data_IF_809537384135
#
_entry.id   IF_809537384135
#
_cell.length_a   1.000
_cell.length_b   1.000
_cell.length_c   1.000
_cell.angle_alpha   90.00
_cell.angle_beta   90.00
_cell.angle_gamma   90.00
#
_symmetry.space_group_name_H-M   'P 1'
#
loop_
_entity.id
_entity.type
_entity.pdbx_description
1 polymer ?
#
# COMPACT_ATOMS: atom_id res chain seq x y z
N UNK A 1 17.69 -22.26 42.87
CA UNK A 1 16.55 -22.64 43.20
C UNK A 1 16.01 -21.01 43.84
N UNK A 2 15.38 -20.42 43.14
CA UNK A 2 14.23 -19.59 43.40
C UNK A 2 13.61 -18.69 42.83
N UNK A 3 12.26 -18.59 42.49
CA UNK A 3 11.62 -18.09 41.08
C UNK A 3 11.02 -17.29 42.26
N UNK A 4 10.55 -16.27 41.68
CA UNK A 4 9.42 -15.21 41.82
C UNK A 4 8.50 -14.40 40.49
N UNK A 5 7.56 -14.88 40.63
CA UNK A 5 6.26 -14.47 39.21
C UNK A 5 5.32 -13.77 40.33
N UNK A 6 4.46 -12.93 39.59
CA UNK A 6 3.50 -12.26 40.33
C UNK A 6 3.66 -10.68 39.89
N UNK A 7 2.79 -9.89 39.23
CA UNK A 7 1.39 -10.13 38.67
C UNK A 7 0.37 -8.85 38.44
N UNK A 8 -0.11 -8.70 37.70
CA UNK A 8 -1.45 -8.43 37.32
C UNK A 8 -1.22 -6.64 37.76
N UNK A 9 -2.04 -5.85 36.87
CA UNK A 9 -3.24 -5.10 36.76
C UNK A 9 -3.35 -3.65 35.93
N UNK A 10 -4.50 -3.21 34.97
CA UNK A 10 -4.84 -2.40 34.81
C UNK A 10 -5.16 -0.90 34.90
N UNK A 11 -4.76 -0.07 34.67
CA UNK A 11 -5.80 1.09 34.81
C UNK A 11 -6.34 1.60 33.74
N UNK A 12 -7.28 1.77 33.28
CA UNK A 12 -8.56 2.39 32.61
C UNK A 12 -8.74 3.24 33.69
N UNK A 13 -9.02 4.62 33.08
CA UNK A 13 -10.14 5.62 33.57
C UNK A 13 -10.32 6.40 32.48
N UNK A 14 -11.69 6.27 32.49
CA UNK A 14 -12.33 7.13 31.52
C UNK A 14 -13.11 8.31 32.13
N UNK A 15 -13.56 9.19 31.21
CA UNK A 15 -14.41 10.30 31.03
C UNK A 15 -14.27 11.98 31.32
N UNK A 16 -14.67 12.58 30.99
CA UNK A 16 -15.40 14.13 30.77
C UNK A 16 -15.64 14.42 29.72
N UNK A 17 -16.73 14.98 29.42
CA UNK A 17 -17.17 15.60 27.93
C UNK A 17 -16.92 17.13 28.24
N UNK A 18 -17.04 18.05 27.08
CA UNK A 18 -17.36 19.18 26.68
C UNK A 18 -16.07 20.25 26.66
N UNK A 19 -16.13 21.43 25.63
CA UNK A 19 -16.61 21.74 24.59
C UNK A 19 -16.66 23.25 24.66
N UNK A 20 -16.20 23.68 24.06
CA UNK A 20 -16.84 25.21 22.83
C UNK A 20 -15.43 26.33 23.43
N UNK A 21 -15.02 26.92 22.30
CA UNK A 21 -14.83 28.41 22.32
C UNK A 21 -13.95 29.31 22.82
N UNK A 22 -12.79 30.13 22.48
CA UNK A 22 -12.85 30.62 21.12
C UNK A 22 -11.44 31.32 20.92
N UNK A 23 -11.40 32.20 19.98
CA UNK A 23 -10.77 33.67 19.69
C UNK A 23 -8.75 33.81 20.25
N UNK A 24 -8.26 34.08 19.34
CA UNK A 24 -7.93 34.31 17.70
C UNK A 24 -7.23 35.04 17.43
N UNK A 25 -7.04 35.16 15.95
CA UNK A 25 -6.79 36.08 14.65
C UNK A 25 -6.79 35.31 13.72
N UNK A 26 -7.81 36.23 12.86
CA UNK A 26 -8.58 35.97 11.78
C UNK A 26 -7.95 35.83 10.08
N UNK A 27 -8.16 35.18 9.34
CA UNK A 27 -8.38 35.09 7.94
C UNK A 27 -8.32 36.38 7.23
N UNK A 28 -7.92 36.20 6.38
CA UNK A 28 -9.11 35.88 5.14
C UNK A 28 -9.26 35.07 4.05
N UNK A 29 -10.02 34.31 3.61
CA UNK A 29 -10.53 33.88 2.00
C UNK A 29 -10.74 32.58 1.86
N UNK A 30 -11.30 31.57 2.52
CA UNK A 30 -12.51 30.75 1.46
C UNK A 30 -14.04 30.82 1.32
N UNK A 31 -14.47 31.48 0.48
CA UNK A 31 -15.79 31.16 0.01
C UNK A 31 -16.14 29.58 -0.87
N UNK A 32 -17.19 28.85 0.08
CA UNK A 32 -18.15 28.08 -1.04
C UNK A 32 -17.39 26.59 -1.41
N UNK A 33 -18.30 26.02 -0.37
CA UNK A 33 -18.80 24.62 -0.61
C UNK A 33 -19.68 24.55 -2.12
N UNK A 34 -19.59 23.87 -2.80
CA UNK A 34 -20.70 22.82 -3.34
C UNK A 34 -20.37 22.13 -4.47
N UNK A 35 -20.67 20.42 -3.91
CA UNK A 35 -20.67 19.76 -4.80
C UNK A 35 -19.40 18.71 -5.39
N UNK A 36 -19.31 17.42 -5.04
CA UNK A 36 -18.79 16.06 -5.82
C UNK A 36 -17.73 15.51 -4.62
N UNK A 37 -18.27 13.97 -4.89
CA UNK A 37 -17.99 13.39 -3.79
C UNK A 37 -16.23 12.75 -4.96
N UNK A 38 -15.26 13.26 -4.56
CA UNK A 38 -13.70 13.49 -5.66
C UNK A 38 -12.66 12.99 -4.65
N UNK A 39 -11.95 11.83 -4.58
CA UNK A 39 -10.93 11.71 -4.45
C UNK A 39 -9.80 12.69 -4.02
N UNK A 40 -9.44 12.97 -2.95
CA UNK A 40 -7.99 13.21 -2.45
C UNK A 40 -7.32 12.62 -1.01
N UNK A 41 -6.60 11.75 -1.58
CA UNK A 41 -5.81 11.40 -0.30
C UNK A 41 -4.24 11.27 -1.15
N UNK A 42 -3.25 12.31 -1.15
CA UNK A 42 -2.24 12.29 -1.43
C UNK A 42 -1.01 12.77 -0.05
N UNK A 43 -0.96 11.57 0.77
CA UNK A 43 -0.43 11.61 2.06
C UNK A 43 0.68 10.85 2.31
N UNK A 44 1.85 11.98 1.62
CA UNK A 44 3.27 11.26 2.19
C UNK A 44 3.89 10.38 1.54
N UNK A 45 5.87 11.00 1.49
CA UNK A 45 6.83 9.69 1.04
C UNK A 45 6.91 8.69 2.14
N UNK A 46 6.74 7.67 2.68
CA UNK A 46 7.39 6.68 3.26
C UNK A 46 6.14 5.94 4.09
N UNK A 47 4.59 5.94 3.86
CA UNK A 47 3.78 5.11 4.32
C UNK A 47 4.08 3.89 3.53
N UNK A 48 4.79 2.69 4.49
CA UNK A 48 4.68 1.35 3.75
C UNK A 48 2.99 1.22 3.64
N UNK A 49 2.38 0.74 2.68
CA UNK A 49 1.21 -0.10 2.61
C UNK A 49 1.37 -0.76 3.71
N UNK A 50 0.31 -0.53 5.31
CA UNK A 50 -0.23 -1.06 5.81
C UNK A 50 -0.54 -2.36 5.57
N UNK A 51 -0.20 -3.61 5.66
CA UNK A 51 -0.81 -4.76 5.17
C UNK A 51 -2.64 -4.98 5.57
N UNK A 52 -3.03 -3.76 4.76
CA UNK A 52 -4.77 -4.37 4.52
C UNK A 52 -5.08 -5.76 3.81
N UNK A 53 -5.93 -6.39 4.67
CA UNK A 53 -5.97 -8.01 4.08
C UNK A 53 -6.23 -7.84 2.78
N UNK A 54 -5.77 -8.85 2.25
CA UNK A 54 -5.63 -8.65 0.38
C UNK A 54 -7.08 -9.03 -0.16
N UNK A 55 -8.08 -9.09 0.75
CA UNK A 55 -9.15 -9.12 0.38
C UNK A 55 -10.28 -7.44 0.08
N UNK A 56 -10.00 -7.23 -1.04
CA UNK A 56 -10.93 -6.15 -1.42
C UNK A 56 -10.81 -5.31 -2.31
N UNK A 57 -9.52 -5.76 -3.23
CA UNK A 57 -9.13 -5.14 -4.54
C UNK A 57 -7.95 -5.32 -5.38
N UNK A 58 -7.98 -5.74 -6.41
CA UNK A 58 -7.31 -6.53 -7.13
C UNK A 58 -6.19 -5.17 -7.98
N UNK A 59 -6.53 -4.26 -7.83
CA UNK A 59 -5.31 -2.84 -8.22
C UNK A 59 -4.30 -3.32 -6.71
N UNK A 60 -4.84 -2.50 -5.85
CA UNK A 60 -3.92 -2.85 -4.30
C UNK A 60 -3.63 -4.57 -4.41
N UNK A 61 -3.61 -5.17 -4.98
CA UNK A 61 -2.97 -6.81 -5.05
C UNK A 61 -1.80 -6.41 -6.55
N UNK A 62 -2.58 -6.28 -7.60
CA UNK A 62 -1.12 -5.83 -7.95
C UNK A 62 -0.05 -5.06 -8.23
N UNK A 63 -0.50 -3.77 -7.38
CA UNK A 63 0.46 -2.79 -7.13
C UNK A 63 1.70 -3.38 -6.02
N UNK A 64 1.20 -3.84 -4.92
CA UNK A 64 2.03 -4.94 -3.77
C UNK A 64 2.75 -5.69 -4.41
N UNK A 65 2.30 -6.67 -5.34
CA UNK A 65 3.12 -7.31 -5.99
C UNK A 65 4.35 -6.53 -6.89
N UNK A 66 3.92 -5.70 -7.79
CA UNK A 66 4.97 -5.07 -8.31
C UNK A 66 5.72 -4.40 -7.19
N UNK A 67 5.51 -3.77 -6.41
CA UNK A 67 6.17 -2.89 -5.38
C UNK A 67 7.38 -4.11 -4.79
N UNK A 68 6.39 -5.30 -4.55
CA UNK A 68 7.09 -6.25 -3.86
C UNK A 68 9.07 -6.67 -4.25
N UNK A 69 8.20 -7.07 -6.36
CA UNK A 69 9.16 -7.50 -6.76
C UNK A 69 10.15 -6.74 -6.68
N UNK A 70 10.00 -4.69 -7.80
CA UNK A 70 10.96 -4.35 -7.25
C UNK A 70 11.65 -3.54 -6.14
N UNK A 71 11.42 -4.14 -4.65
CA UNK A 71 12.38 -4.02 -3.77
C UNK A 71 13.08 -4.96 -3.64
N UNK A 72 12.66 -6.21 -4.06
CA UNK A 72 13.73 -7.51 -4.10
C UNK A 72 14.74 -7.54 -4.98
N UNK A 73 14.11 -6.92 -6.15
CA UNK A 73 15.51 -6.49 -7.60
C UNK A 73 15.96 -5.67 -6.88
N UNK A 74 15.70 -4.41 -6.56
CA UNK A 74 16.57 -3.47 -6.07
C UNK A 74 17.43 -4.09 -4.78
N UNK A 75 17.22 -5.09 -4.19
CA UNK A 75 18.02 -5.83 -3.16
C UNK A 75 18.50 -6.96 -3.34
N UNK A 76 19.02 -7.12 -4.75
CA UNK A 76 19.15 -7.84 -5.43
C UNK A 76 19.05 -9.37 -4.60
N UNK A 77 17.71 -9.25 -4.45
CA UNK A 77 16.71 -10.49 -3.59
C UNK A 77 16.55 -11.75 -4.90
N UNK A 78 17.18 -13.33 -5.02
CA UNK A 78 16.71 -14.14 -5.98
C UNK A 78 16.09 -14.96 -5.43
N UNK A 79 14.90 -15.33 -5.95
CA UNK A 79 13.85 -16.72 -5.82
C UNK A 79 14.76 -17.75 -6.40
N UNK A 80 14.00 -18.87 -6.03
CA UNK A 80 14.54 -19.97 -6.97
C UNK A 80 13.65 -20.00 -8.33
N UNK A 81 14.37 -20.43 -9.37
CA UNK A 81 13.60 -20.10 -10.77
C UNK A 81 11.92 -20.54 -10.79
N UNK A 82 11.47 -21.96 -9.81
CA UNK A 82 10.55 -22.07 -9.84
C UNK A 82 9.53 -21.39 -9.04
N UNK A 83 10.02 -20.81 -7.72
CA UNK A 83 9.14 -19.26 -7.23
C UNK A 83 9.36 -18.37 -8.46
N UNK A 84 10.00 -18.21 -8.99
CA UNK A 84 10.13 -16.91 -9.82
C UNK A 84 9.21 -17.30 -11.15
N UNK A 85 8.71 -18.88 -11.37
CA UNK A 85 7.86 -18.53 -12.66
C UNK A 85 6.04 -18.81 -12.11
N UNK A 86 6.63 -19.33 -10.64
CA UNK A 86 5.03 -19.18 -9.99
C UNK A 86 4.22 -17.60 -9.80
N UNK A 87 5.53 -16.88 -9.24
CA UNK A 87 5.37 -15.35 -9.17
C UNK A 87 4.90 -14.59 -10.36
N UNK A 88 5.45 -14.85 -10.65
CA UNK A 88 5.43 -14.10 -12.98
C UNK A 88 3.61 -14.45 -13.04
N UNK A 89 3.28 -15.97 -12.98
CA UNK A 89 1.95 -16.79 -12.96
C UNK A 89 1.00 -15.63 -12.54
N UNK A 90 1.35 -15.19 -10.83
CA UNK A 90 0.08 -14.85 -10.09
C UNK A 90 -0.46 -13.36 -10.81
N UNK A 91 1.49 -13.14 -11.33
CA UNK A 91 1.28 -11.44 -11.69
C UNK A 91 0.53 -11.05 -12.55
N UNK A 92 0.70 -12.00 -13.38
CA UNK A 92 -0.20 -11.90 -15.11
C UNK A 92 -1.63 -11.88 -14.38
N UNK A 93 -1.72 -12.69 -13.96
CA UNK A 93 -3.39 -13.34 -13.26
C UNK A 93 -3.73 -11.96 -12.72
N UNK A 94 -2.74 -11.26 -11.52
CA UNK A 94 -3.55 -9.73 -11.02
C UNK A 94 -3.26 -9.08 -11.70
N UNK A 95 -2.82 -8.58 -13.00
CA UNK A 95 -2.84 -7.61 -13.94
C UNK A 95 -3.93 -7.84 -14.84
N UNK A 96 -4.36 -8.94 -15.50
CA UNK A 96 -5.72 -9.29 -16.08
C UNK A 96 -6.70 -8.88 -15.15
N UNK A 97 -6.55 -9.12 -13.85
CA UNK A 97 -7.84 -9.17 -12.70
C UNK A 97 -8.22 -7.14 -12.70
N UNK A 98 -6.74 -6.47 -12.65
CA UNK A 98 -6.88 -5.09 -12.16
C UNK A 98 -6.96 -4.45 -13.61
N UNK A 99 -6.73 -5.03 -14.62
CA UNK A 99 -7.33 -4.04 -15.65
C UNK A 99 -8.51 -4.39 -16.37
N UNK A 100 -9.32 -5.54 -15.71
CA UNK A 100 -10.95 -5.79 -15.50
C UNK A 100 -11.75 -5.01 -14.07
N UNK A 101 -10.83 -4.85 -13.25
CA UNK A 101 -11.19 -3.48 -12.32
C UNK A 101 -11.51 -2.45 -12.54
N UNK A 102 -10.35 -1.87 -13.37
CA UNK A 102 -10.05 -0.89 -14.19
C UNK A 102 -11.47 -0.15 -14.78
N UNK A 103 -10.95 -1.71 -15.68
CA UNK A 103 -12.51 -1.11 -17.22
C UNK A 103 -13.70 -0.94 -16.32
N UNK A 104 -14.10 -1.74 -15.18
CA UNK A 104 -15.35 -1.69 -14.10
C UNK A 104 -15.62 -0.32 -13.63
N UNK A 105 -14.49 0.51 -12.87
CA UNK A 105 -14.40 1.57 -11.92
C UNK A 105 -15.51 2.52 -12.58
N UNK A 106 -15.82 3.20 -11.97
CA UNK A 106 -16.72 4.53 -12.15
C UNK A 106 -15.92 5.51 -11.94
N UNK A 107 -15.81 6.04 -13.33
CA UNK A 107 -14.44 6.49 -13.86
C UNK A 107 -13.62 6.28 -15.16
N UNK A 108 -14.15 4.53 -15.33
CA UNK A 108 -13.42 3.66 -16.25
C UNK A 108 -13.02 4.79 -17.27
N UNK A 109 -11.79 4.26 -18.26
CA UNK A 109 -10.88 5.13 -19.04
C UNK A 109 -11.85 4.68 -20.32
N UNK A 110 -11.89 5.50 -21.55
CA UNK A 110 -13.24 5.26 -22.05
C UNK A 110 -12.61 4.74 -23.24
N UNK A 111 -11.72 4.07 -22.71
CA UNK A 111 -10.93 2.57 -23.95
C UNK A 111 -10.05 1.67 -23.54
N UNK A 112 -9.94 0.33 -23.80
CA UNK A 112 -9.26 -0.53 -23.27
C UNK A 112 -7.68 -0.33 -23.46
N UNK A 113 -7.41 0.95 -24.49
CA UNK A 113 -5.68 1.36 -24.59
C UNK A 113 -5.76 1.67 -23.24
N UNK A 114 -6.43 2.59 -22.89
CA UNK A 114 -6.27 3.61 -22.20
C UNK A 114 -6.26 3.16 -20.69
N UNK A 115 -7.53 1.76 -20.19
CA UNK A 115 -6.96 0.87 -19.06
C UNK A 115 -5.27 0.39 -19.36
N UNK A 116 -4.98 -0.14 -20.11
CA UNK A 116 -3.99 -0.56 -20.25
C UNK A 116 -2.55 0.52 -19.88
N UNK A 117 -2.84 1.90 -20.50
CA UNK A 117 -1.74 2.49 -20.68
C UNK A 117 -1.75 3.26 -18.69
N UNK A 118 -3.01 3.92 -17.72
CA UNK A 118 -3.50 3.51 -16.74
C UNK A 118 -2.65 3.12 -16.00
N UNK A 119 -2.88 1.54 -16.06
CA UNK A 119 -2.27 -0.11 -15.45
C UNK A 119 -0.62 0.46 -15.20
N UNK A 120 0.09 0.31 -16.70
CA UNK A 120 1.46 0.62 -16.68
C UNK A 120 1.65 1.71 -16.28
N UNK A 121 1.36 2.92 -16.12
CA UNK A 121 1.39 4.25 -15.67
C UNK A 121 1.64 3.62 -14.01
N UNK A 122 0.91 3.07 -13.29
CA UNK A 122 0.54 2.45 -11.91
C UNK A 122 1.90 1.81 -11.66
N UNK A 123 2.05 1.00 -12.68
CA UNK A 123 3.38 -0.04 -12.29
C UNK A 123 4.31 1.00 -12.43
N UNK A 124 4.57 1.63 -13.67
CA UNK A 124 5.82 1.99 -13.66
C UNK A 124 6.08 3.35 -12.75
N UNK A 125 5.24 4.04 -11.65
CA UNK A 125 5.04 4.72 -10.46
C UNK A 125 5.60 3.68 -9.13
N UNK A 126 5.34 2.36 -9.06
CA UNK A 126 5.17 1.72 -8.15
C UNK A 126 6.67 1.01 -7.79
N UNK A 127 7.02 0.46 -9.19
CA UNK A 127 8.56 0.39 -9.57
C UNK A 127 9.57 1.28 -8.98
N UNK A 128 8.91 2.43 -9.54
CA UNK A 128 10.14 4.08 -8.97
C UNK A 128 10.16 4.15 -8.02
N UNK A 129 8.67 3.73 -6.82
CA UNK A 129 8.38 3.98 -5.57
C UNK A 129 9.35 2.79 -4.56
N UNK A 130 9.13 1.97 -4.81
CA UNK A 130 9.81 0.66 -4.25
C UNK A 130 11.39 0.78 -4.46
N UNK A 131 11.82 0.69 -5.69
CA UNK A 131 13.22 1.30 -5.59
C UNK A 131 13.95 2.34 -4.97
N UNK A 132 13.02 3.49 -4.96
CA UNK A 132 13.59 4.94 -4.18
C UNK A 132 13.52 4.50 -2.62
N UNK A 133 12.46 3.80 -1.83
CA UNK A 133 12.37 3.42 -0.43
C UNK A 133 13.33 2.38 -0.35
N UNK A 134 13.98 1.00 -1.26
CA UNK A 134 14.87 0.59 -1.24
C UNK A 134 16.32 1.28 -0.54
N UNK A 135 16.44 2.46 -1.75
CA UNK A 135 17.66 3.06 -1.77
C UNK A 135 17.77 3.89 -0.36
N UNK A 136 16.77 4.31 -0.03
CA UNK A 136 16.62 5.49 0.56
C UNK A 136 16.71 4.65 2.65
N UNK A 137 16.30 4.13 2.15
CA UNK A 137 16.01 2.75 3.81
C UNK A 137 16.61 1.78 3.74
N UNK A 138 17.07 1.61 3.00
CA UNK A 138 18.42 0.26 2.90
C UNK A 138 17.62 -1.10 2.89
N UNK A 139 18.25 -2.14 2.85
CA UNK A 139 17.16 -3.82 2.19
C UNK A 139 17.45 -3.97 3.51
N UNK A 140 17.67 -3.82 4.74
CA UNK A 140 17.14 -4.50 5.98
C UNK A 140 16.38 -3.04 6.76
N UNK A 141 15.59 -2.49 6.51
CA UNK A 141 15.09 -1.86 6.64
C UNK A 141 13.25 -2.58 7.04
N UNK A 142 12.52 -2.46 7.93
CA UNK A 142 11.50 -3.45 8.34
C UNK A 142 10.50 -3.27 7.34
N UNK A 143 10.19 -2.05 6.64
CA UNK A 143 9.87 -1.73 5.69
C UNK A 143 10.26 -2.20 4.46
N UNK A 144 11.26 -2.41 3.50
CA UNK A 144 12.03 -3.18 2.40
C UNK A 144 11.81 -4.75 3.04
N UNK A 145 12.49 -4.95 4.42
CA UNK A 145 12.15 -6.71 4.53
C UNK A 145 10.37 -7.09 4.55
N UNK A 146 9.79 -6.71 4.72
CA UNK A 146 7.91 -6.68 4.54
C UNK A 146 7.84 -6.78 2.96
N UNK A 147 8.25 -6.09 2.28
CA UNK A 147 7.96 -6.02 0.78
C UNK A 147 8.92 -7.11 -0.15
N UNK A 148 10.14 -7.78 0.72
CA UNK A 148 10.86 -8.93 0.31
C UNK A 148 10.21 -10.07 0.92
N UNK A 149 9.25 -10.07 1.82
CA UNK A 149 8.63 -10.69 2.47
C UNK A 149 7.59 -11.48 1.76
N UNK A 150 6.64 -10.35 1.20
CA UNK A 150 5.52 -10.18 0.70
C UNK A 150 5.46 -11.45 -0.93
N UNK A 151 7.18 -10.96 -1.81
CA UNK A 151 7.63 -11.21 -2.83
C UNK A 151 7.64 -12.62 -2.69
N UNK A 152 8.45 -12.97 -1.45
CA UNK A 152 8.47 -14.44 -1.01
C UNK A 152 7.37 -15.37 -0.56
N UNK A 153 6.64 -14.89 -0.34
CA UNK A 153 4.48 -14.90 -0.01
C UNK A 153 4.05 -15.49 -1.28
N UNK A 154 4.17 -14.53 -2.16
CA UNK A 154 3.32 -14.68 -3.45
C UNK A 154 4.01 -15.79 -4.56
N UNK A 155 5.49 -15.96 -4.41
CA UNK A 155 5.75 -17.14 -4.91
C UNK A 155 5.38 -18.22 -4.33
N UNK A 156 5.44 -18.24 -3.19
CA UNK A 156 5.06 -19.20 -2.27
C UNK A 156 3.23 -19.97 -2.65
N UNK A 157 2.30 -18.93 -2.85
CA UNK A 157 1.11 -19.30 -2.92
C UNK A 157 0.69 -19.41 -4.02
N UNK A 158 1.72 -19.28 -5.76
CA UNK A 158 1.05 -19.79 -6.28
C UNK A 158 0.43 -21.09 -6.48
#
# INVERSE_FOLDING_TARGET
>A
MRFTRFGSAAVVAALALGGCNEQGYIDPGYPGSSGYPGYSSYSGPGRVPQQAGYAGDALQRYDAMVRAESAARSCRVRLDPQQEQRFAAVLQQAESDAAGQLASSSGAPGSQDAVWQELGARRAANERDAATVARQRGCRSGTVEELIGAYRNFAATG
#
